data_IF_415136898887
#
_entry.id   IF_415136898887
#
_cell.length_a   1.000
_cell.length_b   1.000
_cell.length_c   1.000
_cell.angle_alpha   90.00
_cell.angle_beta   90.00
_cell.angle_gamma   90.00
#
_symmetry.space_group_name_H-M   'P 1'
#
loop_
_entity.id
_entity.type
_entity.pdbx_description
1 polymer ?
#
# COMPACT_ATOMS: atom_id res chain seq x y z
N UNK A 1 -18.32 9.12 0.74
CA UNK A 1 -18.26 8.95 -0.23
C UNK A 1 -18.57 10.46 -1.05
N UNK A 2 -17.52 11.26 -1.51
CA UNK A 2 -17.98 12.21 -2.89
C UNK A 2 -18.02 11.34 -4.13
N UNK A 3 -19.21 11.13 -5.01
CA UNK A 3 -19.75 10.98 -5.97
C UNK A 3 -18.42 11.24 -7.23
N UNK A 4 -18.03 10.39 -7.92
CA UNK A 4 -16.76 10.24 -8.46
C UNK A 4 -17.27 11.34 -9.86
N UNK A 5 -18.33 11.15 -9.93
CA UNK A 5 -19.10 12.51 -11.27
C UNK A 5 -19.23 13.62 -10.76
N UNK A 6 -18.69 13.83 -9.12
CA UNK A 6 -18.98 15.80 -9.18
C UNK A 6 -17.59 16.33 -9.11
N UNK A 7 -16.47 15.68 -8.96
CA UNK A 7 -14.96 16.25 -9.23
C UNK A 7 -14.99 16.84 -10.88
N UNK A 8 -15.32 16.32 -11.92
CA UNK A 8 -14.86 16.69 -13.15
C UNK A 8 -15.78 16.79 -14.05
N UNK A 9 -15.98 18.10 -14.34
CA UNK A 9 -17.60 18.55 -15.22
C UNK A 9 -15.75 18.43 -16.36
N UNK A 10 -15.37 17.64 -17.36
CA UNK A 10 -14.70 17.82 -18.51
C UNK A 10 -15.10 19.26 -19.54
N UNK A 11 -14.66 20.16 -19.61
CA UNK A 11 -15.19 21.38 -20.62
C UNK A 11 -15.55 20.23 -21.50
N UNK A 12 -16.53 20.87 -22.30
CA UNK A 12 -16.57 19.91 -23.46
C UNK A 12 -16.40 20.41 -24.71
N UNK A 13 -14.98 19.85 -24.88
CA UNK A 13 -14.78 20.25 -26.17
C UNK A 13 -15.46 19.69 -27.43
N UNK A 14 -16.52 20.25 -28.15
CA UNK A 14 -16.39 19.99 -29.55
C UNK A 14 -15.43 19.54 -30.56
N UNK A 15 -15.89 18.08 -30.98
CA UNK A 15 -14.49 17.68 -32.26
C UNK A 15 -14.00 19.01 -32.72
N UNK A 16 -15.16 20.11 -33.53
CA UNK A 16 -14.74 21.16 -34.45
C UNK A 16 -13.62 22.35 -33.45
N UNK A 17 -13.26 22.40 -32.40
CA UNK A 17 -12.56 22.69 -31.30
C UNK A 17 -10.98 21.89 -31.36
N UNK A 18 -10.67 21.06 -32.07
CA UNK A 18 -9.37 20.27 -32.24
C UNK A 18 -8.51 20.64 -32.93
N UNK A 19 -7.94 21.63 -32.91
CA UNK A 19 -6.84 21.85 -33.61
C UNK A 19 -5.14 21.73 -32.40
N UNK A 20 -4.30 21.86 -33.30
CA UNK A 20 -2.66 21.76 -32.01
C UNK A 20 -2.65 22.75 -30.85
N UNK A 21 -3.93 23.49 -30.64
CA UNK A 21 -4.23 24.23 -29.14
C UNK A 21 -4.90 23.61 -28.47
N UNK A 22 -5.77 22.61 -28.96
CA UNK A 22 -6.62 21.88 -28.68
C UNK A 22 -6.34 21.20 -26.74
N UNK A 23 -5.25 21.71 -26.56
CA UNK A 23 -4.28 21.17 -25.56
C UNK A 23 -5.36 19.44 -25.01
N UNK A 24 -5.21 18.24 -26.29
CA UNK A 24 -5.36 17.26 -26.09
C UNK A 24 -4.63 16.48 -24.74
N UNK A 25 -3.28 16.84 -24.60
CA UNK A 25 -2.81 16.62 -23.76
C UNK A 25 -2.69 16.93 -22.38
N UNK A 26 -3.24 18.50 -22.18
CA UNK A 26 -2.97 18.93 -21.36
C UNK A 26 -3.88 18.99 -20.15
N UNK A 27 -4.09 18.79 -18.53
CA UNK A 27 -4.89 18.92 -17.65
C UNK A 27 -6.47 19.37 -18.46
N UNK A 28 -7.49 19.31 -18.12
CA UNK A 28 -9.47 19.56 -18.08
C UNK A 28 -9.06 21.00 -17.37
N UNK A 29 -8.32 21.06 -16.15
CA UNK A 29 -8.63 22.06 -15.11
C UNK A 29 -7.08 22.77 -15.63
N UNK A 30 -7.13 24.22 -14.80
CA UNK A 30 -5.98 25.10 -14.95
C UNK A 30 -5.53 25.17 -13.23
N UNK A 31 -6.19 25.10 -12.52
CA UNK A 31 -6.05 24.81 -11.40
C UNK A 31 -6.68 23.95 -10.39
N UNK A 32 -5.39 22.57 -9.87
CA UNK A 32 -5.95 21.90 -9.28
C UNK A 32 -5.56 22.08 -7.94
N UNK A 33 -6.27 21.93 -7.24
CA UNK A 33 -6.32 22.40 -5.43
C UNK A 33 -5.39 21.16 -5.01
N UNK A 34 -4.63 20.97 -3.81
CA UNK A 34 -3.26 20.26 -3.28
C UNK A 34 -4.42 18.81 -2.99
N UNK A 35 -5.76 19.25 -2.24
CA UNK A 35 -6.76 18.43 -1.68
C UNK A 35 -7.00 17.40 -2.89
N UNK A 36 -6.95 17.68 -4.53
CA UNK A 36 -7.51 17.22 -5.96
C UNK A 36 -6.11 16.31 -5.88
N UNK A 37 -5.27 16.92 -5.72
CA UNK A 37 -3.29 16.08 -6.10
C UNK A 37 -3.47 15.02 -5.17
N UNK A 38 -3.54 15.31 -3.89
CA UNK A 38 -3.27 14.25 -2.80
C UNK A 38 -4.26 13.28 -3.03
N UNK A 39 -5.35 13.34 -3.41
CA UNK A 39 -6.78 12.36 -3.45
C UNK A 39 -6.22 11.45 -4.43
N UNK A 40 -5.60 12.55 -5.83
CA UNK A 40 -5.19 11.42 -7.07
C UNK A 40 -4.08 10.43 -6.61
N UNK A 41 -3.17 10.77 -5.72
CA UNK A 41 -1.75 9.62 -5.50
C UNK A 41 -2.78 9.18 -3.96
N UNK A 42 -3.33 8.92 -3.81
CA UNK A 42 -3.79 8.27 -2.71
C UNK A 42 -4.58 7.21 -3.58
N UNK A 43 -5.10 7.72 -4.31
CA UNK A 43 -5.94 6.42 -5.71
C UNK A 43 -4.75 5.48 -6.11
N UNK A 44 -3.60 5.98 -6.49
CA UNK A 44 -2.51 4.90 -7.01
C UNK A 44 -1.71 4.94 -5.86
N UNK A 45 -1.34 5.48 -4.85
CA UNK A 45 -0.68 4.61 -3.91
C UNK A 45 -0.73 3.10 -3.85
N UNK A 46 -1.87 3.05 -3.27
CA UNK A 46 -2.20 1.51 -3.20
C UNK A 46 -1.62 0.54 -4.41
N UNK A 47 -2.50 0.65 -5.83
CA UNK A 47 -1.84 -0.21 -6.50
C UNK A 47 -0.13 -0.06 -6.95
N UNK A 48 0.25 0.94 -6.86
CA UNK A 48 1.90 0.99 -7.00
C UNK A 48 2.66 0.24 -6.36
N UNK A 49 1.92 0.64 -4.82
CA UNK A 49 2.76 -0.40 -4.04
C UNK A 49 2.42 -1.89 -3.91
N UNK A 50 1.30 -2.38 -4.40
CA UNK A 50 1.07 -3.58 -4.37
C UNK A 50 2.07 -4.24 -6.00
N UNK A 51 2.14 -3.55 -6.98
CA UNK A 51 2.85 -3.77 -8.17
C UNK A 51 4.55 -3.61 -7.47
N UNK A 52 4.84 -3.00 -6.85
CA UNK A 52 6.46 -2.41 -5.88
C UNK A 52 6.26 -4.14 -5.76
N UNK A 53 5.68 -4.18 -4.85
CA UNK A 53 5.82 -5.97 -4.00
C UNK A 53 6.45 -7.36 -5.24
N UNK A 54 4.97 -7.07 -6.09
CA UNK A 54 5.10 -8.17 -6.75
C UNK A 54 6.02 -7.91 -8.34
N UNK A 55 6.47 -7.31 -8.47
CA UNK A 55 7.48 -6.24 -9.84
C UNK A 55 8.68 -5.79 -9.50
N UNK A 56 8.46 -5.56 -8.38
CA UNK A 56 10.27 -4.83 -8.15
C UNK A 56 10.20 -3.44 -8.89
N UNK A 57 8.86 -2.71 -9.36
CA UNK A 57 8.94 -1.12 -9.71
C UNK A 57 8.85 -0.57 -8.77
N UNK A 58 9.63 0.70 -8.82
CA UNK A 58 9.60 1.62 -7.86
C UNK A 58 8.15 2.16 -7.56
N UNK A 59 7.51 2.35 -6.44
CA UNK A 59 6.31 2.73 -6.33
C UNK A 59 5.75 4.22 -6.50
N UNK A 60 7.05 5.08 -5.95
CA UNK A 60 7.64 6.76 -6.31
C UNK A 60 7.65 6.69 -7.68
N UNK A 61 8.27 5.86 -8.58
CA UNK A 61 8.42 6.21 -9.94
C UNK A 61 6.95 5.94 -10.66
N UNK A 62 6.12 4.30 -10.18
CA UNK A 62 4.99 4.70 -11.02
C UNK A 62 3.89 5.98 -10.40
N UNK A 63 4.00 6.38 -9.59
CA UNK A 63 3.15 7.60 -9.05
C UNK A 63 3.23 8.80 -9.64
N UNK A 64 4.79 9.28 -9.65
CA UNK A 64 5.10 9.97 -10.37
C UNK A 64 5.33 10.11 -11.95
N UNK A 65 5.30 9.39 -12.75
CA UNK A 65 4.86 8.77 -14.01
C UNK A 65 3.28 9.10 -13.79
N UNK A 66 2.86 8.57 -13.04
CA UNK A 66 1.16 8.35 -13.49
C UNK A 66 1.02 10.26 -13.83
N UNK A 67 1.54 11.17 -12.59
CA UNK A 67 1.13 12.45 -12.56
C UNK A 67 1.60 13.27 -13.36
N UNK A 68 2.99 12.91 -13.83
CA UNK A 68 3.57 13.54 -15.19
C UNK A 68 2.70 13.68 -16.32
N UNK A 69 2.16 12.27 -16.78
CA UNK A 69 1.61 12.04 -17.96
C UNK A 69 -0.19 12.15 -17.98
N UNK A 70 -0.27 11.89 -16.85
CA UNK A 70 -2.49 12.28 -16.68
C UNK A 70 -2.54 13.97 -16.30
N UNK A 71 -1.96 14.62 -15.55
CA UNK A 71 -1.69 15.97 -14.85
C UNK A 71 -2.78 15.47 -13.68
N UNK A 72 -2.47 14.38 -12.83
CA UNK A 72 -3.14 14.53 -11.78
C UNK A 72 -4.39 13.32 -11.94
N UNK A 73 -4.44 12.77 -13.28
CA UNK A 73 -5.46 12.35 -13.33
C UNK A 73 -6.75 13.26 -14.23
N UNK A 74 -5.89 14.21 -14.92
CA UNK A 74 -7.32 14.81 -15.63
C UNK A 74 -6.99 15.12 -16.52
N UNK A 75 -6.49 14.52 -17.52
CA UNK A 75 -6.50 14.53 -18.80
C UNK A 75 -7.33 13.90 -19.62
N UNK A 76 -7.82 14.33 -20.83
CA UNK A 76 -8.56 13.56 -21.39
C UNK A 76 -8.38 12.00 -21.35
N UNK A 77 -7.26 11.84 -21.68
CA UNK A 77 -7.23 10.01 -21.72
C UNK A 77 -6.89 9.59 -20.69
N UNK A 78 -6.50 10.22 -19.66
CA UNK A 78 -6.91 9.68 -17.91
C UNK A 78 -8.37 9.70 -17.77
N UNK A 79 -8.96 10.37 -17.82
CA UNK A 79 -10.61 10.34 -17.57
C UNK A 79 -11.64 9.68 -18.44
N UNK A 80 -11.13 9.03 -19.68
CA UNK A 80 -11.91 8.50 -20.61
C UNK A 80 -11.49 7.13 -20.66
N UNK A 81 -10.52 6.84 -20.60
CA UNK A 81 -9.84 5.73 -21.15
C UNK A 81 -9.05 5.06 -19.09
N UNK A 82 -8.88 5.77 -18.43
CA UNK A 82 -8.31 5.28 -16.98
C UNK A 82 -6.95 5.14 -17.64
N UNK A 83 -6.37 5.90 -18.27
CA UNK A 83 -4.98 5.21 -18.77
C UNK A 83 -4.26 6.74 -18.63
N UNK A 84 -3.09 6.18 -17.30
CA UNK A 84 -2.65 7.29 -16.56
C UNK A 84 -1.03 7.67 -17.09
N UNK A 85 -0.60 6.29 -17.98
CA UNK A 85 0.73 6.58 -18.59
C UNK A 85 0.66 7.18 -20.00
N UNK A 86 -0.22 7.42 -20.80
CA UNK A 86 -0.29 7.41 -22.41
C UNK A 86 0.44 6.23 -22.95
N UNK A 87 -0.56 5.04 -22.52
CA UNK A 87 -0.20 3.65 -23.13
C UNK A 87 -0.86 3.55 -24.57
N UNK A 88 -0.61 3.73 -25.67
CA UNK A 88 -0.95 3.75 -27.06
C UNK A 88 -1.36 2.48 -27.56
N UNK A 89 -2.45 2.11 -28.14
CA UNK A 89 -2.48 1.22 -29.13
C UNK A 89 -2.75 1.69 -30.85
N UNK A 90 -1.81 0.70 -31.17
CA UNK A 90 -1.45 1.62 -32.79
C UNK A 90 -2.59 0.70 -33.68
N UNK A 91 -3.37 1.53 -34.20
CA UNK A 91 -4.50 0.86 -35.35
C UNK A 91 -5.24 1.46 -35.89
N UNK A 92 -6.39 1.22 -36.93
CA UNK A 92 -7.54 1.50 -37.22
C UNK A 92 -8.69 1.07 -35.94
N UNK A 93 -9.29 2.02 -35.62
CA UNK A 93 -10.08 1.49 -34.72
C UNK A 93 -9.86 0.05 -33.52
N UNK A 94 -9.47 0.19 -32.85
CA UNK A 94 -8.16 -0.96 -32.15
C UNK A 94 -9.39 -1.00 -31.28
N UNK A 95 -9.75 -2.58 -31.01
CA UNK A 95 -10.55 -3.28 -29.85
C UNK A 95 -10.16 -2.46 -28.18
N UNK A 96 -11.03 -2.32 -27.63
CA UNK A 96 -10.27 -2.13 -25.98
C UNK A 96 -9.51 -0.48 -25.75
N UNK A 97 -9.75 0.11 -26.83
CA UNK A 97 -8.95 1.61 -27.02
C UNK A 97 -10.11 3.12 -27.50
N UNK A 98 -9.76 3.82 -26.49
CA UNK A 98 -10.34 5.22 -26.75
C UNK A 98 -9.44 6.29 -27.84
N UNK A 99 -10.10 7.11 -29.02
CA UNK A 99 -9.47 7.57 -29.31
C UNK A 99 -9.34 9.35 -29.32
N UNK A 100 -8.18 10.07 -29.09
CA UNK A 100 -7.61 11.06 -28.29
C UNK A 100 -8.03 11.96 -30.11
N UNK A 101 -9.04 12.50 -30.05
CA UNK A 101 -9.11 13.21 -31.38
C UNK A 101 -8.85 14.81 -31.20
N UNK A 102 -8.23 15.27 -32.53
CA UNK A 102 -7.90 16.44 -32.24
C UNK A 102 -6.35 16.74 -32.29
N UNK A 103 -5.66 15.80 -31.45
CA UNK A 103 -3.91 15.22 -31.28
C UNK A 103 -3.40 16.31 -32.77
N UNK A 104 -2.23 16.91 -32.66
CA UNK A 104 -1.49 16.55 -33.58
C UNK A 104 -0.87 15.53 -34.10
N UNK A 105 -1.06 15.69 -35.68
CA UNK A 105 -0.32 14.12 -36.34
C UNK A 105 1.00 14.21 -35.62
N UNK A 106 1.46 12.68 -35.16
CA UNK A 106 2.55 12.12 -34.68
C UNK A 106 3.24 11.01 -35.65
N UNK A 107 2.33 10.21 -37.03
CA UNK A 107 2.60 9.30 -37.60
C UNK A 107 3.02 9.51 -39.00
N UNK A 108 3.74 8.71 -38.85
CA UNK A 108 4.72 8.95 -40.13
C UNK A 108 4.59 9.31 -41.35
N UNK A 109 3.08 8.66 -41.65
CA UNK A 109 2.28 8.23 -42.35
C UNK A 109 1.14 9.88 -42.63
N UNK A 110 1.23 10.71 -43.57
CA UNK A 110 0.41 11.98 -43.51
C UNK A 110 -1.35 11.49 -43.00
N UNK A 111 -2.07 12.05 -42.43
CA UNK A 111 -3.27 11.88 -42.03
C UNK A 111 -3.98 13.00 -43.31
N UNK A 112 -4.98 12.42 -44.14
CA UNK A 112 -5.68 13.40 -44.50
C UNK A 112 -6.40 14.73 -43.68
N UNK A 113 -6.04 16.08 -44.56
CA UNK A 113 -6.26 17.34 -43.39
C UNK A 113 -7.99 17.37 -44.38
N UNK A 114 -9.03 17.35 -43.37
CA UNK A 114 -10.48 17.72 -44.27
C UNK A 114 -10.36 19.68 -43.66
N UNK A 115 -10.15 20.30 -42.97
CA UNK A 115 -9.77 21.23 -43.05
C UNK A 115 -8.64 22.30 -42.07
N UNK A 116 -8.08 23.26 -42.88
CA UNK A 116 -7.00 23.59 -42.54
C UNK A 116 -7.46 25.46 -42.34
N UNK A 117 -7.15 26.31 -40.83
CA UNK A 117 -7.38 26.91 -40.64
C UNK A 117 -6.33 27.99 -40.80
N UNK A 118 -4.84 27.67 -40.66
CA UNK A 118 -3.90 28.44 -40.56
C UNK A 118 -3.79 28.34 -39.20
N UNK A 119 -2.29 28.36 -38.96
CA UNK A 119 -1.42 28.68 -37.36
C UNK A 119 -1.53 27.35 -36.81
N UNK A 120 -1.65 26.22 -37.51
CA UNK A 120 -1.54 24.46 -37.46
C UNK A 120 -2.90 24.41 -36.68
N UNK A 121 -3.74 25.19 -36.99
CA UNK A 121 -5.09 24.46 -36.85
C UNK A 121 -5.40 23.65 -37.78
N UNK A 122 -5.90 22.20 -37.81
CA UNK A 122 -5.75 21.50 -38.88
C UNK A 122 -7.17 20.67 -38.40
N UNK A 123 -7.89 20.31 -39.14
CA UNK A 123 -9.00 19.35 -38.82
C UNK A 123 -8.58 17.84 -39.45
N UNK A 124 -7.77 16.71 -38.70
CA UNK A 124 -8.04 16.14 -39.98
C UNK A 124 -9.04 14.76 -39.99
N UNK A 125 -8.97 13.79 -40.95
CA UNK A 125 -10.07 12.50 -40.97
C UNK A 125 -9.38 11.53 -39.88
N UNK A 126 -10.27 12.06 -38.68
CA UNK A 126 -9.71 10.99 -37.90
C UNK A 126 -10.24 9.23 -37.55
N UNK A 127 -11.15 9.09 -38.78
CA UNK A 127 -11.01 7.65 -39.48
C UNK A 127 -10.31 6.81 -40.23
N UNK A 128 -9.05 8.09 -40.30
CA UNK A 128 -7.77 7.12 -40.97
C UNK A 128 -6.33 7.21 -39.88
N UNK A 129 -6.81 8.10 -38.63
CA UNK A 129 -5.20 7.57 -37.64
C UNK A 129 -5.02 6.79 -36.96
N UNK A 130 -4.25 6.04 -36.93
CA UNK A 130 -3.40 5.04 -36.32
C UNK A 130 -2.60 5.13 -34.89
N UNK A 131 -2.07 6.72 -34.52
CA UNK A 131 -1.36 6.77 -33.62
C UNK A 131 -1.97 7.60 -32.87
N UNK A 132 -3.30 8.09 -32.32
CA UNK A 132 -4.09 8.29 -31.45
C UNK A 132 -4.86 7.57 -30.51
N UNK A 133 -5.06 6.47 -30.62
CA UNK A 133 -5.65 5.80 -29.48
C UNK A 133 -4.85 5.16 -28.80
N UNK A 134 -5.68 5.26 -27.73
CA UNK A 134 -5.43 4.86 -26.21
C UNK A 134 -5.04 3.50 -25.41
N UNK A 135 -5.16 2.20 -25.12
CA UNK A 135 -5.70 1.56 -24.25
C UNK A 135 -6.59 2.21 -23.26
N UNK A 136 -7.92 1.22 -23.10
CA UNK A 136 -9.01 1.23 -21.81
C UNK A 136 -8.38 0.25 -20.99
N UNK A 137 -8.18 0.78 -19.54
CA UNK A 137 -8.16 0.25 -18.41
C UNK A 137 -9.67 0.54 -17.73
N UNK A 138 -10.18 -1.11 -16.80
CA UNK A 138 -11.21 -0.91 -15.94
C UNK A 138 -11.07 -0.21 -14.78
N UNK A 139 -9.69 -0.05 -14.34
CA UNK A 139 -9.33 0.76 -13.34
C UNK A 139 -7.84 1.44 -12.73
N UNK A 140 -7.43 2.31 -11.71
CA UNK A 140 -6.18 2.25 -11.90
C UNK A 140 -5.40 1.61 -11.20
N UNK A 141 -5.50 0.22 -10.89
CA UNK A 141 -5.05 -0.81 -10.38
C UNK A 141 -4.41 -1.77 -11.82
N UNK A 142 -5.27 -2.11 -12.66
CA UNK A 142 -5.20 -2.86 -14.36
C UNK A 142 -4.39 -1.70 -14.71
N UNK A 143 -4.51 -0.19 -15.05
CA UNK A 143 -3.33 0.28 -15.59
C UNK A 143 -1.92 0.34 -15.34
N UNK A 144 -1.60 -0.06 -13.46
CA UNK A 144 -0.80 -0.19 -12.50
C UNK A 144 0.13 -1.19 -13.45
N UNK A 145 -0.38 -2.69 -12.61
CA UNK A 145 -0.62 -3.88 -13.15
C UNK A 145 0.08 -3.75 -14.45
N UNK A 146 -0.55 -3.24 -16.01
CA UNK A 146 -0.22 -3.32 -16.96
C UNK A 146 0.99 -2.70 -17.37
N UNK A 147 1.09 -1.50 -16.74
CA UNK A 147 2.25 -0.55 -16.57
C UNK A 147 3.75 -1.56 -16.31
N UNK A 148 3.32 -1.98 -15.22
CA UNK A 148 4.57 -2.15 -14.26
C UNK A 148 5.14 -4.18 -14.93
N UNK A 149 3.87 -4.70 -14.43
CA UNK A 149 4.09 -6.27 -14.98
C UNK A 149 4.54 -6.43 -16.43
N UNK A 150 3.39 -5.67 -17.22
CA UNK A 150 3.53 -6.18 -19.12
C UNK A 150 4.83 -5.17 -19.65
N UNK A 151 4.51 -3.62 -19.70
CA UNK A 151 5.64 -2.71 -20.03
C UNK A 151 6.83 -2.88 -19.79
N UNK A 152 6.63 -2.25 -18.53
CA UNK A 152 8.43 -1.86 -17.42
C UNK A 152 9.28 -3.34 -17.40
N UNK A 153 8.50 -4.84 -17.51
CA UNK A 153 9.02 -5.65 -17.36
C UNK A 153 9.40 -6.50 -18.84
N UNK A 154 8.92 -5.70 -19.94
CA UNK A 154 9.89 -6.29 -21.24
C UNK A 154 10.96 -6.10 -21.30
N UNK A 155 11.68 -6.95 -22.50
CA UNK A 155 12.85 -7.01 -22.95
C UNK A 155 13.87 -5.97 -23.15
N UNK A 156 12.89 -4.83 -23.19
CA UNK A 156 13.46 -3.19 -23.17
C UNK A 156 13.96 -3.24 -21.90
N UNK A 157 12.90 -2.66 -21.12
CA UNK A 157 13.28 -2.57 -19.75
C UNK A 157 13.57 -3.16 -18.69
N UNK A 158 13.23 -3.99 -18.63
CA UNK A 158 13.26 -5.11 -17.43
C UNK A 158 15.02 -5.16 -16.41
N UNK A 159 16.24 -4.26 -17.64
CA UNK A 159 17.00 -4.11 -16.81
C UNK A 159 17.22 -2.91 -15.74
N UNK A 160 16.54 -2.13 -16.18
CA UNK A 160 16.25 -1.01 -15.31
C UNK A 160 15.39 -1.29 -13.34
N UNK A 161 14.81 -2.61 -13.77
CA UNK A 161 14.35 -3.14 -12.25
C UNK A 161 15.97 -3.62 -11.77
N UNK A 162 16.47 -4.78 -12.79
CA UNK A 162 17.82 -5.28 -11.88
C UNK A 162 18.64 -3.99 -11.37
N UNK A 163 18.85 -3.21 -12.03
CA UNK A 163 20.15 -1.79 -11.68
C UNK A 163 19.38 -1.34 -10.45
N UNK A 164 17.69 -1.13 -10.26
CA UNK A 164 17.01 -0.50 -8.72
C UNK A 164 17.49 -1.51 -8.01
N UNK A 165 17.39 -2.86 -8.01
CA UNK A 165 17.59 -4.05 -7.11
C UNK A 165 19.13 -3.74 -6.87
N UNK A 166 19.89 -3.68 -7.55
CA UNK A 166 21.40 -3.61 -7.25
C UNK A 166 21.89 -2.07 -6.67
N UNK A 167 21.29 -1.36 -6.99
CA UNK A 167 21.28 0.38 -6.33
C UNK A 167 21.20 0.09 -4.79
N UNK A 168 19.64 -0.18 -4.57
CA UNK A 168 19.37 -0.91 -2.99
C UNK A 168 20.48 -1.38 -2.64
N UNK A 169 20.41 -2.76 -3.00
CA UNK A 169 21.24 -3.37 -2.06
C UNK A 169 23.10 -2.99 -2.11
N UNK A 170 23.72 -2.32 -2.75
CA UNK A 170 24.59 -1.56 -2.44
C UNK A 170 24.63 -0.03 -1.79
N UNK A 171 23.17 0.32 -1.49
CA UNK A 171 23.02 1.17 -0.35
C UNK A 171 22.70 2.27 -0.22
N UNK A 172 22.10 2.67 -1.57
CA UNK A 172 21.89 3.67 -2.27
C UNK A 172 20.38 4.38 -1.66
N UNK A 173 19.91 5.40 -1.36
CA UNK A 173 18.83 6.02 -0.43
C UNK A 173 17.66 5.19 -1.71
N UNK A 174 16.90 4.74 -1.15
CA UNK A 174 15.48 4.77 -2.49
C UNK A 174 14.56 5.77 -3.07
N UNK A 175 15.10 6.93 -3.05
CA UNK A 175 15.32 8.26 -3.87
C UNK A 175 16.26 7.93 -4.95
N UNK A 176 17.63 8.29 -4.80
CA UNK A 176 18.11 8.30 -5.47
C UNK A 176 17.97 7.31 -6.49
N UNK A 177 17.51 5.81 -6.19
CA UNK A 177 17.37 4.65 -7.08
C UNK A 177 16.30 5.02 -7.94
N UNK A 178 15.34 5.52 -7.29
CA UNK A 178 14.37 5.52 -8.08
C UNK A 178 14.10 6.55 -8.98
N UNK A 179 14.80 7.35 -8.58
CA UNK A 179 15.45 8.45 -10.23
C UNK A 179 15.94 7.81 -11.05
N UNK A 180 17.45 7.13 -10.89
CA UNK A 180 18.12 6.65 -11.83
C UNK A 180 17.56 5.21 -12.16
N UNK A 181 16.12 4.92 -11.84
CA UNK A 181 15.26 3.96 -12.40
C UNK A 181 14.52 4.42 -13.63
N UNK A 182 13.87 5.72 -13.26
CA UNK A 182 13.90 7.00 -14.63
C UNK A 182 14.22 6.76 -15.67
N UNK A 183 15.76 7.31 -15.19
CA UNK A 183 16.98 7.48 -16.29
C UNK A 183 17.48 6.27 -17.17
N UNK A 184 17.37 4.89 -16.51
CA UNK A 184 17.34 4.17 -17.06
C UNK A 184 16.38 3.94 -18.30
N UNK A 185 14.95 3.72 -17.75
CA UNK A 185 13.67 3.19 -18.84
C UNK A 185 13.60 4.54 -19.80
N UNK A 186 14.12 6.07 -19.58
CA UNK A 186 13.79 6.60 -20.39
C UNK A 186 15.19 6.73 -21.82
N UNK A 187 15.85 6.13 -21.04
CA UNK A 187 16.95 6.05 -22.45
C UNK A 187 17.10 4.98 -23.05
N UNK A 188 16.08 3.84 -21.88
CA UNK A 188 15.75 2.78 -23.40
C UNK A 188 14.53 2.84 -23.88
N UNK A 189 13.97 4.98 -24.17
CA UNK A 189 13.20 5.17 -24.90
C UNK A 189 11.70 5.22 -24.42
N UNK A 190 11.41 4.83 -23.36
CA UNK A 190 10.23 5.20 -22.51
C UNK A 190 9.86 6.79 -22.75
N UNK A 191 10.63 7.38 -22.83
CA UNK A 191 10.83 9.02 -22.98
C UNK A 191 11.34 9.73 -24.25
N UNK A 192 10.68 10.25 -25.26
CA UNK A 192 11.27 10.44 -26.12
C UNK A 192 12.77 11.73 -25.90
N UNK A 193 12.81 12.99 -24.72
CA UNK A 193 13.40 13.68 -24.54
C UNK A 193 14.82 13.01 -23.18
N UNK A 194 14.48 11.61 -23.57
CA UNK A 194 15.88 10.65 -22.80
C UNK A 194 15.63 11.13 -21.19
N UNK A 195 17.01 10.12 -20.55
CA UNK A 195 16.64 9.66 -19.34
C UNK A 195 17.34 11.15 -18.44
N UNK A 196 17.91 12.05 -18.50
CA UNK A 196 18.28 13.31 -18.19
C UNK A 196 16.85 14.06 -18.08
N UNK A 197 16.19 14.04 -18.62
CA UNK A 197 14.70 14.95 -18.72
C UNK A 197 13.93 14.28 -18.09
N UNK A 198 13.64 13.34 -18.15
CA UNK A 198 12.78 12.33 -17.80
C UNK A 198 13.05 11.97 -15.79
N UNK A 199 14.17 11.71 -15.90
CA UNK A 199 14.82 11.38 -14.42
C UNK A 199 14.28 13.12 -14.03
N UNK A 200 14.69 14.07 -14.11
CA UNK A 200 14.47 15.59 -13.32
C UNK A 200 13.35 15.80 -13.49
N UNK A 201 12.14 15.22 -14.42
CA UNK A 201 10.63 16.04 -14.50
C UNK A 201 9.97 15.01 -13.09
N UNK A 202 10.25 13.71 -13.07
CA UNK A 202 9.38 12.90 -12.80
C UNK A 202 10.18 13.03 -10.69
N UNK A 203 11.80 13.23 -10.81
CA UNK A 203 12.00 13.18 -9.65
C UNK A 203 12.17 14.38 -8.91
N UNK A 204 11.80 15.35 -9.60
CA UNK A 204 10.93 16.88 -8.84
C UNK A 204 9.73 16.64 -8.39
N UNK A 205 8.88 15.53 -8.79
CA UNK A 205 7.34 15.39 -8.45
C UNK A 205 7.81 13.99 -7.25
N UNK A 206 8.42 13.34 -7.79
CA UNK A 206 9.11 11.95 -6.47
C UNK A 206 9.63 13.14 -5.10
N UNK A 207 10.30 14.07 -4.96
CA UNK A 207 10.61 15.26 -3.78
C UNK A 207 9.39 16.11 -3.22
N UNK A 208 8.65 16.63 -4.02
CA UNK A 208 7.44 17.13 -3.89
C UNK A 208 6.21 16.68 -3.23
N UNK A 209 6.06 15.26 -3.73
CA UNK A 209 5.22 14.63 -2.92
C UNK A 209 6.06 13.84 -1.93
N UNK A 210 7.22 13.62 -1.83
CA UNK A 210 7.69 11.98 -0.94
C UNK A 210 7.32 10.85 -1.23
N UNK A 211 7.33 11.32 -2.43
CA UNK A 211 6.51 9.73 -3.08
C UNK A 211 7.64 8.09 -2.68
N UNK A 212 8.74 8.41 -2.22
CA UNK A 212 9.67 7.38 -1.63
C UNK A 212 9.01 6.73 -0.64
N UNK A 213 8.40 7.48 0.07
CA UNK A 213 7.30 6.90 1.25
C UNK A 213 6.46 5.71 0.89
N UNK A 214 6.43 5.51 0.08
CA UNK A 214 5.51 4.37 -0.67
C UNK A 214 6.57 3.26 -1.35
N UNK A 215 7.79 3.22 -1.36
CA UNK A 215 8.80 2.52 -1.92
C UNK A 215 9.20 1.46 -0.53
N UNK A 216 9.02 0.21 -0.29
CA UNK A 216 9.49 -0.68 0.34
C UNK A 216 8.69 -0.30 1.57
N UNK A 217 7.77 -0.05 1.60
CA UNK A 217 6.80 0.48 2.91
C UNK A 217 5.56 0.17 2.98
N UNK A 218 5.28 -1.37 3.28
CA UNK A 218 3.61 -2.50 3.56
C UNK A 218 2.88 -1.37 3.73
N UNK A 219 2.49 -0.03 4.35
CA UNK A 219 1.51 0.58 5.17
C UNK A 219 1.65 2.02 5.01
N UNK A 220 1.07 2.64 4.31
CA UNK A 220 0.98 4.06 4.25
C UNK A 220 0.46 4.51 5.25
N UNK A 221 -0.44 4.33 6.26
CA UNK A 221 -0.83 4.58 7.58
C UNK A 221 -0.08 4.45 8.90
N UNK A 222 1.24 3.77 8.72
CA UNK A 222 2.02 3.69 9.50
C UNK A 222 3.40 5.13 9.60
N UNK A 223 3.15 6.07 8.44
CA UNK A 223 4.56 7.00 8.42
C UNK A 223 4.02 7.52 8.93
N UNK A 224 5.23 8.30 10.20
CA UNK A 224 5.25 9.16 11.19
C UNK A 224 4.34 8.37 12.31
N UNK A 225 3.81 7.61 12.43
CA UNK A 225 3.05 6.92 13.81
C UNK A 225 4.57 6.12 14.96
N UNK A 226 3.75 6.67 15.99
CA UNK A 226 4.76 6.50 17.01
C UNK A 226 5.65 4.72 17.01
N UNK A 227 4.49 3.82 16.49
CA UNK A 227 5.17 2.50 16.32
C UNK A 227 5.35 1.96 14.98
N UNK A 228 5.81 3.20 14.09
CA UNK A 228 6.29 3.00 12.89
C UNK A 228 7.45 2.48 12.48
N UNK A 229 8.31 1.82 13.52
CA UNK A 229 9.88 1.06 13.61
C UNK A 229 9.36 -0.42 13.54
N UNK A 230 8.22 -0.20 15.04
CA UNK A 230 7.92 -1.93 15.45
C UNK A 230 7.07 -2.87 14.32
N UNK A 231 6.15 -1.80 13.65
CA UNK A 231 5.52 -2.17 12.49
C UNK A 231 6.10 -2.96 11.69
N UNK A 232 6.92 -2.11 11.23
CA UNK A 232 7.80 -2.49 10.07
C UNK A 232 8.90 -3.67 9.86
N UNK A 233 9.04 -3.53 11.15
CA UNK A 233 9.84 -4.64 11.63
C UNK A 233 9.41 -6.03 11.35
N UNK A 234 8.50 -6.13 12.09
CA UNK A 234 7.66 -7.26 12.02
C UNK A 234 7.17 -7.76 11.14
N UNK A 235 6.79 -6.71 10.27
CA UNK A 235 5.91 -6.97 8.55
C UNK A 235 6.94 -7.71 7.98
N UNK A 236 8.32 -6.83 8.28
CA UNK A 236 9.85 -8.15 7.42
C UNK A 236 9.79 -8.59 7.92
N UNK A 237 10.11 -9.44 8.72
CA UNK A 237 9.80 -10.57 9.69
C UNK A 237 8.44 -11.82 9.31
N UNK A 238 7.34 -11.18 8.70
CA UNK A 238 6.16 -11.84 8.18
C UNK A 238 5.37 -12.32 9.34
N UNK A 239 5.43 -11.62 10.56
CA UNK A 239 4.71 -11.59 11.59
C UNK A 239 3.04 -11.10 11.89
N UNK A 240 3.28 -9.66 10.98
CA UNK A 240 2.02 -9.18 11.21
C UNK A 240 1.61 -8.82 9.31
N UNK A 241 0.39 -8.32 9.25
CA UNK A 241 0.45 -8.15 7.93
C UNK A 241 -0.64 -7.09 7.11
N UNK A 242 -0.52 -5.90 6.76
CA UNK A 242 -1.98 -5.08 6.82
C UNK A 242 -2.92 -5.59 6.15
N UNK A 243 -3.72 -4.61 5.65
CA UNK A 243 -5.22 -4.67 4.52
C UNK A 243 -5.03 -4.95 2.70
N UNK A 244 -5.32 -5.18 2.14
CA UNK A 244 -5.37 -5.12 0.67
C UNK A 244 -5.32 -4.04 0.11
N UNK A 245 -5.55 -2.82 1.18
CA UNK A 245 -5.97 -1.58 0.47
C UNK A 245 -4.91 -0.67 0.96
N UNK A 246 -3.06 -1.59 1.25
CA UNK A 246 -2.14 -0.87 1.52
C UNK A 246 -1.78 0.19 2.95
N UNK A 247 -3.36 -0.31 3.63
CA UNK A 247 -3.31 0.29 5.13
C UNK A 247 -2.61 -1.07 6.34
N UNK A 248 -2.16 -0.34 7.18
CA UNK A 248 -2.30 -1.58 8.61
C UNK A 248 -2.92 -1.19 9.80
N UNK A 249 -3.70 0.20 9.69
CA UNK A 249 -4.64 0.76 10.73
C UNK A 249 -4.04 0.49 11.89
N UNK A 250 -2.77 1.34 12.52
CA UNK A 250 -2.58 1.38 13.63
C UNK A 250 -3.48 1.26 14.59
N UNK A 251 -4.24 2.10 14.52
CA UNK A 251 -4.89 2.42 16.18
C UNK A 251 -6.17 1.19 15.59
N UNK A 252 -6.53 0.68 15.04
CA UNK A 252 -7.75 -0.29 15.33
C UNK A 252 -7.75 -1.49 16.52
N UNK A 253 -8.59 -1.73 17.13
CA UNK A 253 -8.66 -2.44 17.82
C UNK A 253 -8.16 -4.13 17.50
N UNK A 254 -7.10 -5.07 18.23
CA UNK A 254 -7.14 -5.93 17.23
C UNK A 254 -8.11 -7.15 18.05
N UNK A 255 -8.55 -8.22 17.03
CA UNK A 255 -9.37 -8.96 17.23
C UNK A 255 -8.90 -10.82 18.19
N UNK A 256 -9.44 -11.29 18.32
CA UNK A 256 -8.72 -12.85 18.81
C UNK A 256 -7.61 -13.23 17.66
N UNK A 257 -8.96 -13.07 16.97
CA UNK A 257 -8.34 -14.06 15.75
C UNK A 257 -6.91 -13.47 15.15
N UNK A 258 -7.05 -12.17 15.21
CA UNK A 258 -5.79 -10.94 14.77
C UNK A 258 -4.96 -11.42 15.40
N UNK A 259 -4.80 -11.71 17.00
CA UNK A 259 -3.76 -11.80 18.16
C UNK A 259 -3.12 -13.61 17.56
N UNK A 260 -4.16 -14.20 18.13
CA UNK A 260 -3.88 -15.58 17.78
C UNK A 260 -3.14 -15.96 16.45
N UNK A 261 -3.25 -15.15 15.50
CA UNK A 261 -2.25 -14.88 14.22
C UNK A 261 -1.03 -14.29 13.97
N UNK A 262 -0.72 -13.22 14.93
CA UNK A 262 0.41 -12.59 14.90
C UNK A 262 1.63 -13.28 16.06
N UNK A 263 0.69 -13.57 16.97
CA UNK A 263 1.67 -14.43 18.02
C UNK A 263 1.83 -15.92 18.24
N UNK A 264 1.02 -16.55 16.66
CA UNK A 264 1.64 -17.67 16.33
C UNK A 264 2.51 -17.79 15.52
N UNK A 265 2.87 -16.95 14.98
CA UNK A 265 3.89 -16.56 13.94
C UNK A 265 5.26 -15.93 14.74
N UNK A 266 4.73 -15.28 15.46
CA UNK A 266 6.26 -14.62 16.05
C UNK A 266 6.77 -16.09 17.16
N UNK A 267 5.71 -16.97 17.81
CA UNK A 267 6.59 -17.99 18.08
C UNK A 267 6.83 -19.13 17.54
N UNK A 268 6.77 -18.99 16.20
CA UNK A 268 7.12 -19.98 15.69
C UNK A 268 5.87 -21.33 15.76
N UNK A 269 4.69 -21.44 16.12
CA UNK A 269 4.12 -22.48 16.74
C UNK A 269 3.84 -23.23 15.81
N UNK A 270 3.90 -24.94 15.90
CA UNK A 270 3.97 -26.11 15.20
C UNK A 270 2.75 -26.55 15.89
N UNK A 271 1.53 -27.35 14.79
CA UNK A 271 0.91 -27.91 15.03
C UNK A 271 1.17 -29.36 15.81
N UNK A 272 0.41 -29.96 17.20
CA UNK A 272 0.70 -30.93 17.94
C UNK A 272 -0.73 -32.19 17.48
N UNK A 273 -0.40 -33.12 18.18
CA UNK A 273 -1.38 -34.42 17.86
C UNK A 273 -2.87 -34.16 18.81
N UNK A 274 -3.10 -33.03 18.88
CA UNK A 274 -4.13 -32.70 20.12
C UNK A 274 -5.25 -31.79 19.50
N UNK A 275 -6.70 -32.45 18.87
CA UNK A 275 -7.63 -32.10 17.87
C UNK A 275 -8.19 -31.24 19.06
N UNK A 276 -8.23 -29.94 18.61
CA UNK A 276 -9.00 -28.75 19.22
C UNK A 276 -10.16 -28.17 18.27
N UNK A 277 -11.15 -27.80 18.58
CA UNK A 277 -12.15 -27.05 17.93
C UNK A 277 -13.12 -26.16 18.85
N UNK A 278 -13.70 -25.06 18.21
CA UNK A 278 -14.73 -24.39 18.57
C UNK A 278 -15.80 -24.18 17.55
N UNK A 279 -17.05 -23.92 18.64
CA UNK A 279 -18.36 -24.53 17.52
C UNK A 279 -18.38 -22.83 17.20
N UNK A 280 -17.60 -21.83 17.42
CA UNK A 280 -17.62 -20.76 16.58
C UNK A 280 -16.65 -20.16 15.77
N UNK A 281 -16.21 -21.08 15.45
CA UNK A 281 -15.03 -21.12 14.25
C UNK A 281 -15.47 -22.05 13.16
N UNK A 282 -15.84 -21.54 12.30
CA UNK A 282 -15.86 -22.46 11.27
C UNK A 282 -14.90 -23.11 10.18
N UNK A 283 -14.75 -24.35 9.95
CA UNK A 283 -14.02 -25.07 9.22
C UNK A 283 -12.87 -24.12 7.90
N UNK A 284 -13.66 -23.00 7.48
CA UNK A 284 -13.20 -22.73 6.10
C UNK A 284 -12.26 -21.24 6.72
N UNK A 285 -13.06 -20.81 8.18
CA UNK A 285 -12.42 -19.48 8.17
C UNK A 285 -11.04 -19.05 8.33
N UNK A 286 -10.40 -18.25 7.79
CA UNK A 286 -8.89 -17.68 7.67
C UNK A 286 -8.21 -17.89 8.77
N UNK A 287 -8.84 -18.09 9.84
CA UNK A 287 -7.80 -17.85 10.71
C UNK A 287 -8.00 -19.51 11.83
N UNK A 288 -8.61 -20.20 11.09
CA UNK A 288 -9.13 -21.96 12.10
C UNK A 288 -7.64 -22.27 12.13
N UNK A 289 -6.67 -22.74 11.78
CA UNK A 289 -5.58 -23.49 11.72
C UNK A 289 -4.81 -22.30 13.04
N UNK A 290 -4.66 -20.97 13.22
CA UNK A 290 -3.64 -20.49 13.95
C UNK A 290 -4.77 -20.63 15.44
N UNK A 291 -5.80 -20.29 15.54
CA UNK A 291 -6.58 -20.41 16.77
C UNK A 291 -6.16 -21.74 17.37
N UNK A 292 -6.35 -23.09 16.51
CA UNK A 292 -6.39 -24.16 17.07
C UNK A 292 -4.39 -24.60 17.61
N UNK A 293 -3.52 -23.88 16.95
CA UNK A 293 -2.32 -23.51 17.22
C UNK A 293 -2.28 -23.15 18.48
N UNK A 294 -2.98 -21.82 18.60
CA UNK A 294 -2.36 -21.46 19.81
C UNK A 294 -3.16 -21.70 21.15
N UNK A 295 -4.73 -22.44 20.44
CA UNK A 295 -5.26 -23.12 21.61
C UNK A 295 -4.15 -24.67 22.49
N UNK A 296 -4.06 -25.42 21.44
CA UNK A 296 -3.52 -26.56 21.66
C UNK A 296 -1.80 -26.57 22.23
N UNK A 297 -0.89 -25.16 22.74
CA UNK A 297 -0.10 -24.49 23.15
C UNK A 297 -0.28 -24.50 24.72
N UNK A 298 -1.70 -24.24 24.54
CA UNK A 298 -2.46 -23.32 26.39
C UNK A 298 -2.38 -22.05 26.38
N UNK A 299 -1.95 -21.03 24.91
CA UNK A 299 -1.52 -20.30 25.08
C UNK A 299 -3.05 -18.82 24.94
N UNK A 300 -3.76 -19.17 24.29
CA UNK A 300 -5.07 -18.87 24.14
C UNK A 300 -6.04 -19.48 24.09
N UNK A 301 -6.70 -19.51 25.26
CA UNK A 301 -8.08 -20.74 25.27
C UNK A 301 -9.16 -20.02 24.73
N UNK A 302 -10.29 -21.04 24.85
CA UNK A 302 -12.01 -20.63 24.87
C UNK A 302 -12.30 -19.77 25.94
N UNK A 303 -13.27 -19.03 25.47
CA UNK A 303 -13.99 -18.14 26.69
C UNK A 303 -15.03 -18.76 27.52
N UNK A 304 -14.95 -20.48 27.21
CA UNK A 304 -16.12 -20.84 27.47
C UNK A 304 -17.37 -21.72 26.63
N UNK A 305 -18.12 -21.94 27.10
CA UNK A 305 -19.17 -23.11 26.05
C UNK A 305 -18.49 -23.29 25.03
N UNK A 306 -17.44 -24.34 24.57
CA UNK A 306 -16.89 -24.78 23.24
C UNK A 306 -16.44 -23.23 22.66
N UNK A 307 -16.51 -21.89 22.58
CA UNK A 307 -16.34 -20.94 22.05
C UNK A 307 -15.14 -20.38 22.55
N UNK A 308 -14.17 -19.33 20.73
CA UNK A 308 -12.78 -19.11 21.20
C UNK A 308 -13.38 -17.19 20.95
N UNK A 309 -14.52 -16.98 20.46
CA UNK A 309 -15.26 -15.76 20.21
C UNK A 309 -14.26 -15.29 19.20
N UNK A 310 -13.57 -15.52 18.26
CA UNK A 310 -12.83 -14.61 17.13
C UNK A 310 -12.69 -13.26 16.70
N UNK A 311 -13.61 -12.58 16.62
CA UNK A 311 -14.55 -11.28 16.24
C UNK A 311 -14.62 -10.53 17.72
N UNK A 312 -14.21 -10.69 18.90
CA UNK A 312 -13.95 -10.38 20.17
C UNK A 312 -12.70 -9.66 20.26
N UNK A 313 -12.93 -8.40 20.43
CA UNK A 313 -11.30 -7.53 20.72
C UNK A 313 -10.93 -8.03 21.98
N UNK A 314 -9.18 -8.11 22.07
CA UNK A 314 -8.67 -8.19 22.91
C UNK A 314 -8.29 -7.18 23.76
N UNK A 315 -8.53 -7.38 24.83
CA UNK A 315 -7.89 -6.45 26.54
C UNK A 315 -6.71 -6.10 26.72
N UNK A 316 -6.13 -5.63 27.13
CA UNK A 316 -5.10 -5.24 27.63
C UNK A 316 -4.21 -6.23 28.88
N UNK A 317 -5.07 -6.57 29.33
CA UNK A 317 -4.98 -7.91 30.61
C UNK A 317 -4.86 -9.05 29.94
N UNK A 318 -5.68 -9.34 28.61
CA UNK A 318 -5.99 -10.55 27.62
C UNK A 318 -4.71 -10.88 26.70
N UNK A 319 -3.82 -9.63 26.63
CA UNK A 319 -2.58 -9.60 25.83
C UNK A 319 -1.73 -10.35 27.22
N UNK A 320 -1.64 -9.33 28.48
CA UNK A 320 -0.18 -9.77 29.21
C UNK A 320 -0.77 -11.45 29.52
N UNK A 321 -2.14 -11.74 30.19
CA UNK A 321 -2.17 -13.29 30.12
C UNK A 321 -1.97 -14.18 29.14
N UNK A 322 -1.90 -13.59 27.37
CA UNK A 322 -1.48 -14.53 26.60
C UNK A 322 0.14 -14.59 26.87
N UNK A 323 0.66 -13.48 26.60
CA UNK A 323 2.63 -13.47 26.52
C UNK A 323 2.59 -14.70 27.97
N UNK A 324 2.30 -13.93 28.96
CA UNK A 324 2.45 -15.31 30.63
C UNK A 324 2.38 -16.64 30.17
N UNK A 325 1.32 -16.87 29.45
CA UNK A 325 0.85 -18.46 28.80
C UNK A 325 1.94 -18.95 27.93
N UNK A 326 2.76 -17.88 27.20
CA UNK A 326 3.95 -18.26 26.35
C UNK A 326 4.83 -18.71 27.40
N UNK A 327 5.04 -18.98 28.03
CA UNK A 327 6.08 -19.26 29.05
C UNK A 327 7.41 -19.04 28.51
N UNK A 328 7.51 -17.35 28.20
CA UNK A 328 8.62 -16.74 27.56
C UNK A 328 8.97 -15.69 28.92
N UNK A 329 8.46 -16.19 30.35
CA UNK A 329 9.04 -15.91 31.67
C UNK A 329 9.00 -16.78 32.67
N UNK A 330 10.27 -17.09 33.07
CA UNK A 330 10.27 -17.53 34.66
C UNK A 330 9.36 -17.09 35.77
N UNK A 331 8.32 -17.77 36.62
CA UNK A 331 7.25 -17.02 37.66
C UNK A 331 8.76 -16.39 38.10
N UNK A 332 8.69 -14.88 38.34
CA UNK A 332 9.56 -14.51 39.43
C UNK A 332 8.79 -14.50 40.99
N UNK A 333 9.49 -15.11 42.12
CA UNK A 333 8.82 -15.04 43.28
C UNK A 333 8.57 -13.67 43.04
N UNK A 334 6.91 -13.77 43.99
CA UNK A 334 5.89 -12.70 44.22
C UNK A 334 6.47 -12.31 44.81
N UNK A 335 6.85 -11.10 45.08
CA UNK A 335 6.93 -10.04 45.93
C UNK A 335 5.62 -9.13 45.34
N UNK A 336 4.58 -8.84 46.16
CA UNK A 336 3.70 -8.34 45.85
C UNK A 336 3.88 -6.92 45.80
N UNK A 337 3.77 -6.38 44.08
CA UNK A 337 3.86 -4.80 44.09
C UNK A 337 2.92 -4.93 42.98
N UNK A 338 2.23 -4.09 43.96
CA UNK A 338 0.78 -3.31 43.22
C UNK A 338 1.46 -2.12 42.38
N UNK A 339 1.88 -2.43 41.17
CA UNK A 339 2.26 -1.25 39.88
C UNK A 339 0.93 -0.37 39.62
N UNK A 340 -0.16 -0.88 39.70
CA UNK A 340 -1.30 -0.09 39.04
C UNK A 340 -2.46 -0.07 40.30
N UNK A 341 -3.09 1.30 40.20
CA UNK A 341 -4.20 1.78 41.11
C UNK A 341 -5.16 1.13 40.77
N UNK A 342 -5.49 0.25 39.67
CA UNK A 342 -6.70 -0.20 38.95
C UNK A 342 -6.87 -1.84 38.98
N UNK A 343 -5.41 -2.54 39.59
CA UNK A 343 -5.73 -3.79 39.36
C UNK A 343 -5.23 -4.14 40.16
N UNK A 344 -6.06 -5.33 40.95
CA UNK A 344 -6.00 -5.21 42.42
C UNK A 344 -5.23 -6.64 42.49
N UNK A 345 -4.53 -7.42 43.58
CA UNK A 345 -4.13 -8.71 43.94
C UNK A 345 -5.10 -10.05 43.61
N UNK A 346 -6.21 -9.58 43.67
CA UNK A 346 -7.39 -10.88 43.14
C UNK A 346 -7.76 -10.68 41.44
N UNK A 347 -7.14 -9.56 40.88
CA UNK A 347 -7.63 -9.86 39.59
C UNK A 347 -6.66 -10.50 39.06
N UNK A 348 -7.51 -11.58 37.88
CA UNK A 348 -7.43 -12.90 37.31
C UNK A 348 -6.08 -13.00 36.93
N UNK A 349 -6.00 -11.50 35.76
CA UNK A 349 -4.33 -11.70 34.85
C UNK A 349 -2.82 -10.60 36.04
N UNK A 350 -3.24 -10.68 37.29
CA UNK A 350 -2.72 -9.56 38.14
C UNK A 350 -1.16 -10.35 37.89
N UNK A 351 -1.21 -11.61 38.22
CA UNK A 351 0.93 -12.03 38.15
C UNK A 351 1.34 -11.76 36.81
N UNK A 352 0.51 -11.99 35.54
CA UNK A 352 0.97 -11.22 34.57
C UNK A 352 0.78 -10.33 34.09
N UNK A 353 -0.12 -9.41 34.55
CA UNK A 353 0.32 -7.61 34.32
C UNK A 353 1.30 -7.50 34.65
N UNK A 354 1.84 -8.07 36.43
CA UNK A 354 2.88 -7.92 37.13
C UNK A 354 4.06 -8.06 36.19
N UNK A 355 4.89 -9.54 36.38
CA UNK A 355 5.02 -9.95 35.34
C UNK A 355 5.98 -8.86 34.40
N UNK A 356 4.54 -8.76 33.32
CA UNK A 356 5.02 -7.80 31.97
C UNK A 356 5.44 -6.54 32.29
N UNK A 357 5.25 -6.12 33.60
CA UNK A 357 5.75 -4.82 33.92
C UNK A 357 7.06 -4.72 34.88
N UNK A 358 7.67 -5.31 34.96
CA UNK A 358 9.05 -6.30 35.68
C UNK A 358 9.87 -6.10 34.32
N UNK A 359 9.23 -6.56 33.55
CA UNK A 359 9.75 -7.41 32.16
C UNK A 359 10.32 -6.07 31.01
N UNK A 360 8.96 -5.37 31.96
CA UNK A 360 9.27 -3.92 30.95
C UNK A 360 8.62 -3.65 29.53
N UNK A 361 7.94 -4.80 29.28
CA UNK A 361 6.98 -5.20 27.96
C UNK A 361 5.75 -4.06 27.76
N UNK A 362 5.45 -4.22 29.24
CA UNK A 362 3.75 -3.80 29.38
C UNK A 362 4.08 -2.62 30.34
N UNK A 363 3.71 -1.03 29.79
CA UNK A 363 4.01 -0.11 30.86
C UNK A 363 2.05 -0.06 31.17
N UNK A 364 1.64 1.05 31.98
CA UNK A 364 0.83 1.78 32.32
C UNK A 364 0.69 2.81 31.55
N UNK A 365 -0.42 3.64 32.14
CA UNK A 365 -0.56 4.76 31.65
C UNK A 365 -0.32 6.10 32.51
N UNK A 366 0.05 7.29 32.17
CA UNK A 366 0.60 8.30 32.84
C UNK A 366 0.06 8.63 34.25
N UNK A 367 -1.34 8.12 34.52
CA UNK A 367 -2.36 8.62 35.23
C UNK A 367 -2.12 7.48 36.80
N UNK A 368 -0.99 6.55 36.59
CA UNK A 368 -0.92 5.27 37.18
C UNK A 368 -1.61 3.85 37.03
N UNK A 369 -2.78 4.02 35.93
CA UNK A 369 -3.92 2.96 35.44
C UNK A 369 -2.94 2.04 34.71
N UNK A 370 -3.27 0.73 34.75
CA UNK A 370 -2.75 -0.16 33.76
C UNK A 370 -4.27 -0.39 32.42
N UNK A 371 -5.35 0.01 32.82
CA UNK A 371 -6.74 -0.30 32.03
C UNK A 371 -6.70 -1.45 31.58
N UNK A 372 -6.78 -2.87 32.04
CA UNK A 372 -6.87 -4.03 31.97
C UNK A 372 -8.15 -4.40 31.19
N UNK A 373 -9.13 -3.73 31.28
CA UNK A 373 -10.26 -3.72 29.78
C UNK A 373 -10.41 -2.87 29.18
N UNK A 374 -8.98 -2.13 28.81
CA UNK A 374 -9.36 -1.32 27.77
C UNK A 374 -8.86 -2.35 26.48
N UNK A 375 -9.31 -2.11 25.38
CA UNK A 375 -9.09 -2.69 23.59
C UNK A 375 -7.45 -2.39 23.51
N UNK A 376 -6.65 -3.78 23.22
CA UNK A 376 -5.31 -3.41 22.79
C UNK A 376 -5.55 -2.68 21.20
N UNK A 377 -4.83 -2.35 20.74
CA UNK A 377 -4.72 -1.37 19.27
C UNK A 377 -3.41 -2.29 18.98
N UNK A 378 -4.07 -2.63 17.40
CA UNK A 378 -2.71 -3.21 16.08
C UNK A 378 -1.10 -2.72 16.10
N UNK A 379 -1.10 -1.37 16.75
CA UNK A 379 -0.10 -0.64 16.87
C UNK A 379 0.57 -1.32 18.49
N UNK A 380 -0.06 -0.77 19.28
CA UNK A 380 0.05 -1.12 20.92
C UNK A 380 0.51 -2.98 20.79
N UNK A 381 -0.03 -3.85 20.31
CA UNK A 381 0.63 -5.31 20.10
C UNK A 381 1.67 -5.12 18.97
N UNK A 382 2.10 -4.49 18.21
CA UNK A 382 2.97 -5.05 17.56
C UNK A 382 4.56 -4.18 18.10
N UNK A 383 4.25 -3.03 19.07
CA UNK A 383 5.36 -2.34 20.26
C UNK A 383 5.69 -3.66 21.09
N UNK A 384 4.54 -4.82 21.74
CA UNK A 384 4.79 -5.48 22.71
C UNK A 384 5.80 -6.73 22.01
N UNK A 385 5.52 -7.44 20.88
CA UNK A 385 6.03 -8.56 20.00
C UNK A 385 7.47 -7.62 19.56
N UNK A 386 7.32 -6.90 19.59
CA UNK A 386 8.39 -5.98 19.33
C UNK A 386 9.64 -6.33 20.54
N UNK A 387 9.05 -5.71 21.35
CA UNK A 387 10.37 -5.63 22.35
C UNK A 387 10.45 -7.10 23.42
N UNK A 388 9.21 -8.43 23.21
CA UNK A 388 9.42 -9.68 23.28
C UNK A 388 11.15 -10.19 22.30
N UNK A 389 11.13 -9.45 20.95
CA UNK A 389 12.33 -10.11 20.18
C UNK A 389 13.15 -9.26 20.16
N UNK A 390 13.40 -8.18 20.82
CA UNK A 390 14.14 -7.33 21.48
C UNK A 390 15.15 -7.94 22.88
N UNK A 391 14.03 -9.05 23.56
CA UNK A 391 14.86 -9.52 24.37
C UNK A 391 15.12 -10.93 24.24
N UNK A 392 15.38 -11.01 23.01
CA UNK A 392 15.66 -12.79 22.84
C UNK A 392 14.63 -14.04 23.27
N UNK A 393 13.99 -13.09 23.07
CA UNK A 393 12.42 -14.33 23.15
C UNK A 393 11.49 -15.00 22.13
N UNK A 394 11.95 -14.54 20.88
CA UNK A 394 11.53 -15.25 19.48
C UNK A 394 11.85 -16.70 19.68
N UNK A 395 11.37 -17.26 19.08
CA UNK A 395 11.74 -18.65 18.50
C UNK A 395 12.48 -18.69 17.10
#
# INVERSE_FOLDING_TARGET
MVPEASIINPLPFEDKQLGRNSNAYLSTYSNLSNQMKENFINKMAAPAMEANEEYGIPASAIIGMAILESGYGTTRVAINANNFFGIKVWGYNPKNAWQLKGQPDEDYEPVPVLADYGYDRKIFDESKRRDNWYRIFASHKEAVDYLAGNLLLNQRYRFAKTNYEERIKNGWSLEKAAKEYLYDIAEAGYNHLGGEYYRNKVGKIIDEWNLTQYDNKKFRDVIGHWAEKEILFLAEQGWISGYLDGTFRPNKPVTRAQAAKIISNFLGLTPTNEKISFSDVDQNYWAVDVINLVAQHKIMNGIGDGRFAPYAMVTRAQIAQIIYNAGLYSQSNNNQMNSFIDVDSNHWAYAAIETMKQEGILNGYSDGRFGPNDSTSRAQLAAIIYRLYEKGLSK
#
